data_IF_951255490943
#
_entry.id   IF_951255490943
#
_cell.length_a   1.000
_cell.length_b   1.000
_cell.length_c   1.000
_cell.angle_alpha   90.00
_cell.angle_beta   90.00
_cell.angle_gamma   90.00
#
_symmetry.space_group_name_H-M   'P 1'
#
loop_
_entity.id
_entity.type
_entity.pdbx_description
1 polymer ?
#
# COMPACT_ATOMS: atom_id res chain seq x y z
N UNK A 1 2.75 8.17 16.13
CA UNK A 1 2.61 6.64 16.21
C UNK A 1 2.52 5.85 14.53
N UNK A 2 0.60 6.35 14.26
CA UNK A 2 0.81 5.23 12.57
C UNK A 2 1.44 5.39 11.56
N UNK A 3 1.94 6.70 11.44
CA UNK A 3 3.05 6.87 9.97
C UNK A 3 4.20 6.37 9.91
N UNK A 4 4.79 6.38 11.65
CA UNK A 4 5.88 6.06 12.20
C UNK A 4 5.67 4.22 11.91
N UNK A 5 5.18 3.42 12.47
CA UNK A 5 4.91 2.35 11.80
C UNK A 5 4.57 1.44 10.61
N UNK A 6 3.83 2.38 10.14
CA UNK A 6 3.64 2.67 8.66
C UNK A 6 5.33 2.63 7.98
N UNK A 7 5.99 3.70 8.03
CA UNK A 7 7.22 3.70 7.59
C UNK A 7 8.08 2.48 8.09
N UNK A 8 8.07 2.13 8.77
CA UNK A 8 8.87 1.09 10.07
C UNK A 8 8.74 -0.18 9.10
N UNK A 9 7.47 -0.57 8.84
CA UNK A 9 6.55 -1.60 8.16
C UNK A 9 7.55 -1.41 6.70
N UNK A 10 7.12 -0.55 5.79
CA UNK A 10 8.31 -0.29 4.63
C UNK A 10 9.13 0.09 4.63
N UNK A 11 10.17 0.10 5.70
CA UNK A 11 11.35 -0.01 5.70
C UNK A 11 12.20 -1.73 6.29
N UNK A 12 11.21 -2.36 6.40
CA UNK A 12 10.90 -4.04 6.85
C UNK A 12 10.70 -4.67 5.76
N UNK A 13 9.59 -4.15 4.87
CA UNK A 13 9.46 -5.29 3.62
C UNK A 13 10.58 -4.84 2.86
N UNK A 14 11.70 -4.17 2.65
CA UNK A 14 12.81 -4.20 1.93
C UNK A 14 12.70 -3.16 0.92
N UNK A 15 13.82 -2.43 1.67
CA UNK A 15 14.49 -0.66 0.52
C UNK A 15 14.82 -1.49 -0.48
N UNK A 16 14.85 -2.36 -1.05
CA UNK A 16 15.08 -2.67 -2.34
C UNK A 16 14.32 -2.62 -3.63
N UNK A 17 13.99 -1.33 -3.62
CA UNK A 17 13.35 -0.42 -4.64
C UNK A 17 14.54 -0.58 -6.31
N UNK A 18 13.91 -1.54 -6.54
CA UNK A 18 14.98 -1.79 -7.87
C UNK A 18 14.85 -0.54 -8.91
N UNK A 19 15.83 0.33 -8.93
CA UNK A 19 15.62 1.44 -9.99
C UNK A 19 15.92 1.18 -11.78
N UNK A 20 15.27 1.74 -12.34
CA UNK A 20 15.46 1.48 -13.74
C UNK A 20 17.33 1.59 -14.03
N UNK A 21 18.05 2.37 -13.30
CA UNK A 21 19.59 2.79 -13.52
C UNK A 21 20.50 1.39 -13.10
N UNK A 22 19.75 0.54 -12.12
CA UNK A 22 20.52 -0.71 -11.38
C UNK A 22 19.87 -2.08 -12.36
N UNK A 23 18.49 -1.84 -13.18
CA UNK A 23 18.49 -2.68 -14.10
C UNK A 23 19.64 -2.68 -14.93
N UNK A 24 19.45 -1.18 -16.12
CA UNK A 24 20.56 -0.89 -16.63
C UNK A 24 22.04 -1.57 -16.63
N UNK A 25 22.40 -0.77 -15.04
CA UNK A 25 23.79 -1.70 -14.88
C UNK A 25 23.99 -3.54 -15.08
N UNK A 26 23.15 -3.84 -14.37
CA UNK A 26 23.11 -5.13 -14.81
C UNK A 26 23.15 -5.81 -16.16
N UNK A 27 22.22 -5.20 -17.28
CA UNK A 27 22.21 -5.07 -18.43
C UNK A 27 23.35 -4.88 -19.30
N UNK A 28 24.17 -4.02 -18.67
CA UNK A 28 25.80 -3.82 -19.23
C UNK A 28 26.51 -4.45 -19.57
N UNK A 29 26.54 -5.42 -18.39
CA UNK A 29 27.97 -6.88 -18.78
C UNK A 29 27.08 -7.72 -20.10
N UNK A 30 25.96 -7.48 -20.19
CA UNK A 30 25.40 -8.52 -20.69
C UNK A 30 25.60 -7.76 -22.73
N UNK A 31 25.46 -6.12 -22.35
CA UNK A 31 26.18 -5.58 -23.49
C UNK A 31 27.40 -5.61 -23.79
N UNK A 32 28.16 -5.57 -23.51
CA UNK A 32 30.11 -5.63 -23.41
C UNK A 32 30.51 -7.08 -23.62
N UNK A 33 29.47 -7.85 -23.08
CA UNK A 33 29.87 -9.40 -23.81
C UNK A 33 29.61 -9.29 -25.36
N UNK A 34 28.55 -8.39 -25.58
CA UNK A 34 28.10 -8.32 -26.96
C UNK A 34 26.51 -9.71 -27.40
N UNK A 35 26.15 -9.38 -26.04
CA UNK A 35 25.08 -10.54 -26.26
C UNK A 35 23.49 -9.99 -26.14
N UNK A 36 23.91 -8.16 -25.86
CA UNK A 36 22.71 -7.41 -26.04
C UNK A 36 23.10 -5.77 -26.95
N UNK A 37 22.41 -5.26 -27.54
CA UNK A 37 22.61 -4.00 -27.82
C UNK A 37 22.09 -3.10 -26.99
N UNK A 38 22.65 -1.87 -26.77
CA UNK A 38 22.43 -0.32 -25.69
C UNK A 38 20.57 -0.35 -25.99
N UNK A 39 20.37 -0.51 -27.04
CA UNK A 39 19.12 0.06 -27.37
C UNK A 39 17.93 -1.42 -26.78
N UNK A 40 18.41 -2.47 -27.05
CA UNK A 40 17.88 -3.76 -26.28
C UNK A 40 17.64 -4.04 -24.73
N UNK A 41 18.89 -3.39 -24.57
CA UNK A 41 19.18 -3.28 -22.93
C UNK A 41 18.68 -1.92 -22.29
N UNK A 42 17.98 -0.80 -23.01
CA UNK A 42 17.38 0.20 -22.56
C UNK A 42 15.85 -0.19 -22.70
N UNK A 43 15.73 -1.23 -23.81
CA UNK A 43 14.10 -1.34 -23.31
C UNK A 43 13.33 -2.17 -22.83
N UNK A 44 14.62 -3.32 -22.43
CA UNK A 44 13.87 -4.22 -21.47
C UNK A 44 14.34 -3.89 -19.95
N UNK A 45 15.38 -2.90 -19.68
CA UNK A 45 14.92 -1.99 -18.70
C UNK A 45 14.24 -1.33 -18.54
N UNK A 46 13.15 -0.91 -19.36
CA UNK A 46 11.47 0.32 -18.98
C UNK A 46 10.69 -1.29 -18.99
N UNK A 47 10.64 -2.27 -19.85
CA UNK A 47 9.78 -3.01 -19.79
C UNK A 47 9.81 -3.32 -18.04
N UNK A 48 10.94 -4.20 -17.89
CA UNK A 48 11.18 -4.80 -15.86
C UNK A 48 10.75 -3.68 -14.74
N UNK A 49 10.49 -2.31 -15.48
CA UNK A 49 10.17 -1.69 -14.92
C UNK A 49 8.51 -1.05 -14.42
N UNK A 50 8.10 -1.22 -15.60
CA UNK A 50 7.00 -1.33 -15.65
C UNK A 50 5.83 -2.53 -15.42
N UNK A 51 6.67 -4.20 -15.74
CA UNK A 51 6.22 -4.64 -14.93
C UNK A 51 6.25 -4.86 -13.41
N UNK A 52 7.39 -4.68 -13.19
CA UNK A 52 7.59 -4.48 -11.77
C UNK A 52 6.56 -3.56 -10.99
N UNK A 53 6.22 -2.42 -11.39
CA UNK A 53 5.25 -1.36 -10.95
C UNK A 53 3.78 -1.84 -11.04
N UNK A 54 3.81 -2.98 -12.16
CA UNK A 54 1.81 -3.28 -12.32
C UNK A 54 1.89 -4.43 -11.06
N UNK A 55 3.18 -5.38 -10.62
CA UNK A 55 2.96 -6.51 -9.43
C UNK A 55 3.11 -5.96 -8.19
N UNK A 56 3.68 -4.66 -8.20
CA UNK A 56 3.78 -4.02 -7.00
C UNK A 56 2.45 -3.66 -6.68
N UNK A 57 1.76 -2.93 -7.43
CA UNK A 57 0.53 -2.48 -7.09
C UNK A 57 -0.24 -3.77 -7.09
N UNK A 58 -0.51 -4.83 -7.14
CA UNK A 58 -1.18 -6.15 -7.21
C UNK A 58 -0.73 -6.50 -5.78
N UNK A 59 0.48 -6.67 -5.48
CA UNK A 59 0.94 -6.87 -4.45
C UNK A 59 0.35 -5.91 -3.12
N UNK A 60 0.59 -4.93 -3.70
CA UNK A 60 0.57 -3.73 -2.24
C UNK A 60 -1.14 -3.90 -1.84
N UNK A 61 -2.33 -4.25 -2.74
CA UNK A 61 -3.77 -4.69 -2.66
C UNK A 61 -3.71 -5.62 -1.88
N UNK A 62 -3.17 -6.59 -2.10
CA UNK A 62 -3.05 -8.10 -1.80
C UNK A 62 -2.51 -8.05 -0.19
N UNK A 63 -1.38 -7.24 0.06
CA UNK A 63 -0.95 -7.05 1.34
C UNK A 63 -2.06 -6.44 2.21
N UNK A 64 -2.78 -5.16 1.72
CA UNK A 64 -3.41 -4.16 2.07
C UNK A 64 -4.99 -5.25 3.22
N UNK A 65 -5.05 -6.12 2.03
CA UNK A 65 -6.26 -6.88 2.16
C UNK A 65 -5.84 -7.60 3.56
N UNK A 66 -4.81 -8.78 4.04
CA UNK A 66 -4.61 -9.17 4.57
C UNK A 66 -3.98 -8.67 5.48
N UNK A 67 -3.49 -7.69 5.53
CA UNK A 67 -3.44 -7.00 7.06
C UNK A 67 -4.63 -6.14 7.68
N UNK A 68 -5.76 -5.83 6.72
CA UNK A 68 -7.09 -5.87 7.08
C UNK A 68 -7.53 -7.13 7.93
N UNK A 69 -7.29 -8.24 7.46
CA UNK A 69 -8.41 -9.59 8.03
C UNK A 69 -7.48 -9.49 9.45
N UNK A 70 -6.12 -9.83 9.50
CA UNK A 70 -5.31 -9.83 10.50
C UNK A 70 -6.28 -8.66 11.59
N UNK A 71 -6.17 -7.43 11.41
CA UNK A 71 -6.76 -6.34 12.07
C UNK A 71 -8.23 -7.03 12.69
N UNK A 72 -8.87 -7.26 12.20
CA UNK A 72 -10.14 -8.26 12.62
C UNK A 72 -10.26 -9.20 13.01
N UNK A 73 -9.74 -9.97 12.44
CA UNK A 73 -9.09 -11.25 13.78
C UNK A 73 -8.48 -11.03 14.89
N UNK A 74 -7.40 -10.33 15.14
CA UNK A 74 -7.61 -9.45 16.27
C UNK A 74 -8.22 -8.59 17.19
N UNK A 75 -9.32 -8.35 16.41
CA UNK A 75 -10.69 -7.65 17.30
C UNK A 75 -10.54 -5.93 17.48
N UNK A 76 -9.54 -6.00 16.51
CA UNK A 76 -9.08 -4.33 16.33
C UNK A 76 -9.66 -3.37 15.19
N UNK A 77 -10.81 -2.51 15.55
CA UNK A 77 -11.97 -2.02 14.72
C UNK A 77 -10.96 -1.17 13.92
N UNK A 78 -11.14 -0.57 12.20
CA UNK A 78 -10.90 -0.27 11.78
C UNK A 78 -11.14 1.24 12.18
N UNK A 79 -10.58 2.38 11.85
CA UNK A 79 -10.42 4.22 12.10
C UNK A 79 -12.13 4.04 10.97
N UNK A 80 -12.06 4.19 10.39
CA UNK A 80 -13.24 4.09 8.95
C UNK A 80 -14.79 3.32 9.78
N UNK A 81 -14.37 2.16 10.19
CA UNK A 81 -15.36 1.79 10.85
C UNK A 81 -16.03 2.26 11.93
N UNK A 82 -15.03 2.96 13.00
CA UNK A 82 -15.68 3.62 14.09
C UNK A 82 -16.24 4.88 14.14
N UNK A 83 -15.85 5.86 13.00
CA UNK A 83 -16.21 6.69 12.50
C UNK A 83 -17.82 6.27 12.02
N UNK A 84 -18.24 5.44 11.51
CA UNK A 84 -19.42 5.27 10.84
C UNK A 84 -20.38 4.91 11.99
N UNK A 85 -19.52 3.74 13.24
CA UNK A 85 -20.16 3.67 14.07
C UNK A 85 -20.76 5.41 15.36
N UNK A 86 -19.82 5.58 15.47
CA UNK A 86 -19.94 7.30 15.80
C UNK A 86 -21.01 8.17 15.42
N UNK A 87 -21.19 8.14 13.67
CA UNK A 87 -22.26 8.84 13.16
C UNK A 87 -23.11 8.34 13.42
N UNK A 88 -23.31 6.85 13.43
CA UNK A 88 -24.88 6.02 13.67
C UNK A 88 -25.45 6.65 15.16
N UNK A 89 -24.49 6.36 16.00
CA UNK A 89 -24.58 6.98 17.33
C UNK A 89 -25.11 8.28 17.36
N UNK A 90 -24.57 9.54 16.58
CA UNK A 90 -24.72 10.79 16.62
C UNK A 90 -26.28 11.01 16.14
N UNK A 91 -26.40 10.28 15.03
CA UNK A 91 -28.23 10.24 14.15
C UNK A 91 -29.18 9.37 15.40
N UNK A 92 -28.57 8.64 16.29
CA UNK A 92 -29.64 8.00 17.29
C UNK A 92 -29.73 8.65 18.30
N UNK A 93 -28.65 9.40 18.50
CA UNK A 93 -28.75 10.57 19.72
C UNK A 93 -29.55 11.73 19.70
N UNK A 94 -29.41 12.39 18.17
CA UNK A 94 -30.18 13.26 17.78
C UNK A 94 -32.11 12.96 17.39
N UNK A 95 -32.06 11.81 17.19
CA UNK A 95 -33.09 11.61 17.13
C UNK A 95 -34.45 11.14 18.61
N UNK A 96 -33.39 10.78 19.16
CA UNK A 96 -33.83 10.52 20.59
C UNK A 96 -34.09 11.78 21.63
N UNK A 97 -33.64 12.69 21.34
CA UNK A 97 -33.77 13.96 21.58
C UNK A 97 -34.58 14.69 21.30
N UNK A 98 -34.95 14.52 19.56
CA UNK A 98 -35.98 14.46 19.32
C UNK A 98 -37.40 14.03 19.45
N UNK A 99 -37.48 12.91 20.52
CA UNK A 99 -38.88 12.20 20.66
C UNK A 99 -38.63 12.19 21.79
N UNK A 100 -37.76 12.53 23.18
CA UNK A 100 -37.47 12.61 24.56
C UNK A 100 -36.60 13.84 24.66
N UNK A 101 -37.38 15.01 24.76
CA UNK A 101 -36.38 16.23 25.06
C UNK A 101 -36.36 16.34 26.19
N UNK A 102 -34.59 16.17 26.74
CA UNK A 102 -34.37 16.44 27.95
C UNK A 102 -34.11 17.48 27.96
N UNK A 103 -34.85 18.83 28.67
CA UNK A 103 -34.53 19.94 29.56
C UNK A 103 -33.63 19.68 30.48
N UNK A 104 -32.10 19.37 29.81
CA UNK A 104 -31.08 20.14 30.80
C UNK A 104 -29.88 21.30 29.83
#
# INVERSE_FOLDING_TARGET
MIELVKKTMLAGVGLAVVTKDKILEALDEYVEKGKLTKEEAAAMSDKIVDEGRNETRKAKVEASKLFNEMLHRANVVTKDQYDELAERITTLEGKLHREFPNDD
#
